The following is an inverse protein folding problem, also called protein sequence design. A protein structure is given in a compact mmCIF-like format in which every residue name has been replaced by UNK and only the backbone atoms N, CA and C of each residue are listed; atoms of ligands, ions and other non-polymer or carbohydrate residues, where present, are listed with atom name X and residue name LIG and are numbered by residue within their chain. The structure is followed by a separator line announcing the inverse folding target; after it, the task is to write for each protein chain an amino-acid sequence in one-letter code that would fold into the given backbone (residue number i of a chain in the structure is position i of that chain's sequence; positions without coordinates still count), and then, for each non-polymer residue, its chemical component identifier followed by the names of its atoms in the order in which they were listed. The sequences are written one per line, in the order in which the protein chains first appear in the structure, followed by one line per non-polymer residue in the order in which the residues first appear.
data_IF_448871983437
#
_entry.id   IF_448871983437
#
_cell.length_a   1.000
_cell.length_b   1.000
_cell.length_c   1.000
_cell.angle_alpha   90.00
_cell.angle_beta   90.00
_cell.angle_gamma   90.00
#
_symmetry.space_group_name_H-M   'P 1'
#
loop_
_entity.id
_entity.type
_entity.pdbx_description
1 polymer ?
#
# COMPACT_ATOMS: atom_id res chain seq x y z
N UNK A 1 14.40 15.77 25.62
CA UNK A 1 13.74 16.33 24.17
C UNK A 1 13.41 14.72 23.58
N UNK A 2 11.86 14.44 23.48
CA UNK A 2 11.67 13.21 23.12
C UNK A 2 11.59 13.36 21.21
N UNK A 3 12.42 12.58 20.46
CA UNK A 3 12.52 12.88 18.94
C UNK A 3 11.31 12.61 18.31
N UNK A 4 10.02 13.33 17.82
CA UNK A 4 8.87 13.20 17.39
C UNK A 4 8.82 11.77 16.59
N UNK A 5 10.05 10.79 16.32
CA UNK A 5 9.76 9.45 16.01
C UNK A 5 9.85 8.43 16.77
N UNK A 6 10.12 8.83 17.50
CA UNK A 6 10.45 7.93 19.20
C UNK A 6 9.28 6.82 19.54
N UNK A 7 7.90 6.74 19.10
CA UNK A 7 6.92 6.25 19.51
C UNK A 7 7.57 4.18 19.32
N UNK A 8 7.56 3.81 20.19
CA UNK A 8 7.55 1.93 19.80
C UNK A 8 6.94 1.65 18.95
N UNK A 9 7.27 1.36 17.03
CA UNK A 9 6.99 0.83 16.09
C UNK A 9 5.63 -0.49 16.41
N UNK A 10 4.58 -0.05 16.29
CA UNK A 10 3.42 -1.04 16.58
C UNK A 10 3.46 -1.84 15.52
N UNK A 11 3.27 -2.84 15.44
CA UNK A 11 3.00 -4.09 14.40
C UNK A 11 1.70 -3.69 13.88
N UNK A 12 1.69 -3.41 12.29
CA UNK A 12 0.48 -3.05 11.74
C UNK A 12 -0.35 -4.01 11.38
N UNK A 13 -1.14 -4.96 12.62
CA UNK A 13 -1.71 -6.13 12.55
C UNK A 13 -3.30 -5.76 11.69
N UNK A 14 -3.69 -4.47 11.65
CA UNK A 14 -4.90 -4.00 10.94
C UNK A 14 -5.15 -3.62 9.69
N UNK A 15 -3.85 -4.52 8.87
CA UNK A 15 -3.73 -4.35 7.64
C UNK A 15 -4.46 -5.53 6.59
N UNK A 16 -4.24 -6.56 7.38
CA UNK A 16 -5.18 -8.13 7.23
C UNK A 16 -6.82 -7.42 6.84
N UNK A 17 -7.52 -7.21 8.30
CA UNK A 17 -8.49 -7.22 8.76
C UNK A 17 -9.02 -5.56 7.33
N UNK A 18 -8.30 -4.54 7.28
CA UNK A 18 -8.65 -3.79 6.28
C UNK A 18 -8.60 -3.84 5.23
N UNK A 19 -7.68 -5.27 4.00
CA UNK A 19 -7.98 -5.50 2.96
C UNK A 19 -9.24 -6.29 2.79
N UNK A 20 -9.39 -7.56 3.96
CA UNK A 20 -10.62 -7.93 3.75
C UNK A 20 -11.65 -7.30 4.20
N UNK A 21 -11.79 -6.01 4.89
CA UNK A 21 -13.34 -5.75 4.51
C UNK A 21 -13.28 -4.33 3.48
N UNK A 22 -12.05 -4.11 2.95
CA UNK A 22 -12.15 -3.19 1.31
C UNK A 22 -12.89 -3.71 0.55
N UNK A 23 -11.59 -5.15 0.23
CA UNK A 23 -12.85 -6.22 -0.80
C UNK A 23 -14.16 -6.96 -0.65
N UNK A 24 -14.19 -7.08 0.93
CA UNK A 24 -15.57 -7.25 1.10
C UNK A 24 -16.84 -6.22 0.87
N UNK A 25 -16.47 -5.12 1.37
CA UNK A 25 -17.07 -4.07 0.58
C UNK A 25 -17.64 -3.81 -0.78
N UNK A 26 -15.98 -3.59 -1.56
CA UNK A 26 -16.16 -3.75 -3.13
C UNK A 26 -17.10 -4.93 -3.58
N UNK A 27 -16.86 -6.37 -3.10
CA UNK A 27 -17.84 -7.66 -3.48
C UNK A 27 -19.81 -7.13 -3.24
N UNK A 28 -19.75 -6.33 -1.63
CA UNK A 28 -21.12 -6.22 -1.58
C UNK A 28 -21.59 -4.96 -2.09
N UNK A 29 -20.79 -3.96 -2.55
CA UNK A 29 -21.65 -2.44 -3.08
C UNK A 29 -22.91 -2.90 -3.89
N UNK A 30 -22.44 -3.91 -5.40
CA UNK A 30 -23.50 -3.76 -6.14
C UNK A 30 -24.64 -4.20 -5.69
N UNK A 31 -24.68 -5.11 -4.67
CA UNK A 31 -25.94 -5.89 -3.97
C UNK A 31 -26.49 -4.96 -3.30
N UNK A 32 -25.98 -3.68 -2.68
CA UNK A 32 -27.14 -2.80 -1.46
C UNK A 32 -28.03 -2.02 -2.55
N UNK A 33 -29.16 -2.08 -2.01
CA UNK A 33 -31.07 -1.90 -2.23
C UNK A 33 -31.07 -0.68 -1.76
N UNK A 34 -31.49 0.33 -2.63
CA UNK A 34 -32.05 1.60 -1.42
C UNK A 34 -33.37 2.09 -2.82
N UNK A 35 -34.45 2.55 -1.63
CA UNK A 35 -35.68 2.87 -2.53
C UNK A 35 -36.64 1.75 -3.69
N UNK A 36 -36.21 0.28 -3.76
CA UNK A 36 -36.36 -0.86 -4.52
C UNK A 36 -35.54 -1.07 -5.46
N UNK A 37 -34.13 0.19 -6.09
CA UNK A 37 -33.28 -0.36 -7.02
C UNK A 37 -31.92 -0.37 -5.86
N UNK A 38 -31.11 -1.03 -7.31
CA UNK A 38 -29.48 -1.03 -6.78
C UNK A 38 -29.41 0.34 -6.81
N UNK A 39 -28.28 0.43 -5.18
CA UNK A 39 -27.60 1.41 -4.94
C UNK A 39 -26.62 1.97 -5.33
N UNK A 40 -25.76 1.23 -6.10
CA UNK A 40 -24.81 1.68 -7.38
C UNK A 40 -24.98 1.12 -8.23
N UNK A 41 -25.14 2.18 -8.99
CA UNK A 41 -25.63 1.21 -10.78
C UNK A 41 -25.08 3.03 -11.35
N UNK A 42 -23.76 2.54 -12.44
CA UNK A 42 -23.85 3.37 -13.41
C UNK A 42 -24.47 2.75 -14.71
N UNK A 43 -25.29 3.19 -14.88
CA UNK A 43 -26.24 2.31 -16.21
C UNK A 43 -25.92 3.49 -17.84
N UNK A 44 -24.62 2.99 -18.10
CA UNK A 44 -24.41 3.73 -19.46
C UNK A 44 -25.55 3.50 -20.66
N UNK A 45 -26.28 2.54 -20.57
CA UNK A 45 -27.14 1.99 -22.16
C UNK A 45 -28.30 3.22 -21.58
N UNK A 46 -29.07 3.16 -20.32
CA UNK A 46 -29.80 4.27 -20.17
C UNK A 46 -29.60 5.78 -19.56
N UNK A 47 -27.94 5.84 -19.77
CA UNK A 47 -27.26 7.20 -19.37
C UNK A 47 -27.88 7.93 -18.35
N UNK A 48 -28.10 7.23 -17.23
CA UNK A 48 -28.42 6.92 -15.83
C UNK A 48 -27.52 6.85 -14.44
N UNK A 49 -27.05 7.02 -13.96
CA UNK A 49 -26.46 6.93 -12.98
C UNK A 49 -26.36 7.27 -11.37
N UNK A 50 -27.36 5.83 -11.03
CA UNK A 50 -27.83 5.72 -9.58
C UNK A 50 -26.51 5.69 -8.34
N UNK A 51 -26.78 6.86 -7.89
CA UNK A 51 -25.43 7.10 -6.71
C UNK A 51 -26.59 6.93 -5.34
N UNK A 52 -27.07 6.01 -4.35
CA UNK A 52 -27.23 6.01 -3.25
C UNK A 52 -28.85 6.60 -2.67
N UNK A 53 -29.47 6.89 -3.73
CA UNK A 53 -30.97 7.36 -3.64
C UNK A 53 -30.99 8.68 -4.60
N UNK A 54 -29.67 9.21 -5.14
CA UNK A 54 -29.89 10.35 -6.28
C UNK A 54 -29.60 9.53 -7.51
N UNK A 55 -30.25 9.97 -8.54
CA UNK A 55 -29.88 10.10 -10.18
C UNK A 55 -30.00 10.79 -10.67
N UNK A 56 -28.42 10.52 -10.97
CA UNK A 56 -27.51 11.44 -12.10
C UNK A 56 -28.04 11.29 -13.67
N UNK A 57 -28.38 12.09 -14.22
CA UNK A 57 -28.58 12.27 -15.92
C UNK A 57 -27.29 13.15 -16.64
N UNK A 58 -27.37 13.06 -17.90
CA UNK A 58 -26.71 13.12 -18.41
C UNK A 58 -26.33 14.69 -18.51
N UNK A 59 -27.52 15.78 -18.35
CA UNK A 59 -27.23 17.13 -17.88
C UNK A 59 -26.74 17.40 -16.93
N UNK A 60 -25.88 16.41 -15.69
CA UNK A 60 -25.75 16.64 -14.29
C UNK A 60 -24.30 16.11 -14.41
N UNK A 61 -23.81 15.81 -15.36
CA UNK A 61 -22.24 15.31 -15.77
C UNK A 61 -21.29 15.94 -14.95
N UNK A 62 -21.46 17.41 -14.82
CA UNK A 62 -20.76 18.70 -13.96
C UNK A 62 -20.62 17.63 -12.32
N UNK A 63 -21.62 17.13 -11.83
CA UNK A 63 -21.75 16.55 -10.69
C UNK A 63 -21.05 15.39 -10.30
N UNK A 64 -20.89 14.65 -11.45
CA UNK A 64 -19.93 13.38 -11.44
C UNK A 64 -18.48 13.71 -11.57
N UNK A 65 -18.14 14.84 -12.36
CA UNK A 65 -16.65 15.18 -12.56
C UNK A 65 -16.21 16.27 -11.17
N UNK A 66 -17.34 16.72 -10.40
CA UNK A 66 -17.00 18.06 -9.14
C UNK A 66 -16.62 16.41 -8.31
N UNK A 67 -17.71 15.67 -7.91
CA UNK A 67 -17.20 14.24 -7.24
C UNK A 67 -15.87 13.37 -7.62
N UNK A 68 -15.77 12.77 -8.63
CA UNK A 68 -14.44 12.60 -8.84
C UNK A 68 -13.01 13.83 -8.87
N UNK A 69 -13.19 15.05 -8.84
CA UNK A 69 -12.32 15.95 -8.33
C UNK A 69 -11.97 15.97 -6.82
N UNK A 70 -13.16 15.90 -6.12
CA UNK A 70 -12.91 15.77 -5.02
C UNK A 70 -12.61 14.56 -4.16
N UNK A 71 -12.60 13.69 -4.72
CA UNK A 71 -11.64 12.21 -4.76
C UNK A 71 -9.98 12.38 -5.05
N UNK A 72 -10.19 12.80 -5.90
CA UNK A 72 -8.53 13.10 -6.62
C UNK A 72 -7.52 14.15 -5.59
N UNK A 73 -8.55 14.83 -5.39
CA UNK A 73 -8.13 16.09 -4.57
C UNK A 73 -7.91 15.48 -2.71
N UNK A 74 -8.84 14.65 -2.72
CA UNK A 74 -8.53 14.15 -1.57
C UNK A 74 -7.74 12.76 -0.75
N UNK A 75 -7.55 12.08 -2.02
CA UNK A 75 -6.47 11.23 -2.53
C UNK A 75 -5.11 12.06 -2.68
N UNK A 76 -4.92 13.08 -3.33
CA UNK A 76 -3.31 14.26 -3.37
C UNK A 76 -2.79 14.92 -1.62
N UNK A 77 -4.30 14.97 -0.76
CA UNK A 77 -4.15 15.33 0.49
C UNK A 77 -4.00 14.11 1.52
N UNK A 78 -4.57 12.81 1.60
CA UNK A 78 -3.62 11.98 2.51
C UNK A 78 -2.51 11.71 1.57
N UNK A 79 -2.24 11.56 0.46
CA UNK A 79 -1.14 11.38 -0.14
C UNK A 79 0.30 12.45 0.43
N UNK A 80 -0.05 13.57 0.70
CA UNK A 80 0.46 14.51 1.37
C UNK A 80 0.90 14.67 3.00
N UNK A 81 -0.23 13.87 3.93
CA UNK A 81 -0.14 13.77 5.04
C UNK A 81 0.72 12.56 5.02
N UNK A 82 0.43 11.64 4.86
CA UNK A 82 0.84 9.95 4.95
C UNK A 82 1.08 9.39 4.13
N UNK A 83 1.76 10.39 3.10
CA UNK A 83 2.82 9.69 2.18
C UNK A 83 1.83 8.27 1.96
N UNK A 84 2.49 7.11 0.87
CA UNK A 84 2.35 6.23 0.46
C UNK A 84 1.16 4.78 1.09
N UNK A 85 0.14 5.36 1.75
CA UNK A 85 -0.65 4.88 2.44
C UNK A 85 -1.68 4.07 1.72
N UNK A 86 -2.34 5.03 0.97
CA UNK A 86 -2.97 4.24 -0.48
C UNK A 86 -2.42 3.26 -0.60
N UNK A 87 -1.29 2.98 -1.34
CA UNK A 87 -0.52 1.90 -2.08
C UNK A 87 0.02 0.69 -1.56
N UNK A 88 -0.05 1.10 -0.14
CA UNK A 88 0.55 0.22 0.85
C UNK A 88 -0.89 -1.06 1.02
N UNK A 89 -1.88 -0.06 0.94
CA UNK A 89 -3.07 -0.41 2.33
C UNK A 89 -4.58 -0.65 1.69
N UNK A 90 -4.50 0.10 0.35
CA UNK A 90 -5.95 0.09 -0.39
C UNK A 90 -6.16 0.56 -1.92
N UNK A 91 -5.38 0.24 -2.13
CA UNK A 91 -5.05 0.41 -3.89
C UNK A 91 -5.33 -0.90 -3.81
N UNK A 92 -5.87 -1.12 -5.02
CA UNK A 92 -6.61 -2.59 -6.18
C UNK A 92 -5.57 -3.24 -6.00
N UNK A 93 -4.55 -2.86 -6.71
CA UNK A 93 -2.88 -3.79 -6.91
C UNK A 93 -2.62 -4.06 -5.81
N UNK A 94 -2.52 -3.63 -4.50
CA UNK A 94 -2.40 -3.79 -2.85
C UNK A 94 -3.35 -5.29 -2.90
N UNK A 95 -4.77 -4.87 -2.60
CA UNK A 95 -5.79 -5.50 -2.25
C UNK A 95 -5.76 -7.16 -3.01
N UNK A 96 -5.74 -7.07 -4.11
CA UNK A 96 -5.85 -8.86 -4.90
C UNK A 96 -5.21 -9.04 -4.85
N UNK A 97 -3.36 -8.68 -4.83
CA UNK A 97 -2.55 -9.60 -4.60
C UNK A 97 -2.24 -10.06 -3.19
N UNK A 98 -2.42 -9.23 -2.40
CA UNK A 98 -2.65 -9.81 -0.79
C UNK A 98 -3.54 -11.47 -1.11
N UNK A 99 -4.81 -10.71 -1.53
CA UNK A 99 -5.63 -11.81 -1.29
C UNK A 99 -5.33 -12.84 -2.21
N UNK A 100 -4.75 -12.97 -3.63
CA UNK A 100 -3.97 -14.49 -4.16
C UNK A 100 -2.80 -14.47 -3.40
N UNK A 101 -1.85 -13.98 -2.17
CA UNK A 101 -0.84 -14.67 -1.72
C UNK A 101 -1.63 -15.44 -0.25
N UNK A 102 -2.72 -15.17 0.18
CA UNK A 102 -3.33 -15.94 1.31
C UNK A 102 -4.46 -16.58 0.56
N UNK A 103 -4.25 -16.98 -0.61
CA UNK A 103 -5.25 -18.33 -1.44
C UNK A 103 -3.63 -18.84 -1.47
N UNK A 104 -2.55 -18.54 -2.38
CA UNK A 104 -1.53 -19.67 -2.46
C UNK A 104 -1.37 -20.08 -1.20
N UNK A 105 -0.80 -19.49 0.22
CA UNK A 105 -0.33 -19.45 1.47
C UNK A 105 -1.40 -20.95 1.84
N UNK A 106 -2.92 -20.61 2.25
CA UNK A 106 -3.91 -21.69 2.45
C UNK A 106 -3.80 -22.68 1.74
N UNK A 107 -3.62 -22.63 0.26
CA UNK A 107 -3.67 -23.89 -0.39
C UNK A 107 -2.57 -24.35 -0.21
N UNK A 108 -1.02 -24.68 0.26
CA UNK A 108 -0.06 -25.28 0.37
C UNK A 108 -0.21 -25.53 1.40
N UNK A 109 -0.78 -24.82 2.85
CA UNK A 109 -1.56 -25.84 4.32
C UNK A 109 -2.12 -26.81 4.21
N UNK A 110 -3.31 -26.58 2.99
CA UNK A 110 -4.42 -27.71 3.23
C UNK A 110 -4.35 -28.57 2.56
N UNK A 111 -3.28 -28.60 1.17
CA UNK A 111 -3.47 -29.31 0.36
C UNK A 111 -1.62 -30.11 0.11
N UNK A 112 -1.53 -31.29 -0.42
CA UNK A 112 -0.54 -32.02 -0.70
C UNK A 112 0.20 -31.44 -2.23
N UNK A 113 2.09 -31.06 -2.09
CA UNK A 113 2.19 -30.49 -3.07
C UNK A 113 1.74 -30.26 -4.31
N UNK A 114 1.46 -31.49 -5.07
CA UNK A 114 1.02 -32.10 -6.28
C UNK A 114 -0.30 -31.30 -6.76
N UNK A 115 -0.79 -31.08 -5.50
CA UNK A 115 -2.19 -30.23 -5.75
C UNK A 115 -2.18 -29.09 -5.53
N UNK A 116 -1.07 -28.22 -4.82
CA UNK A 116 -0.96 -26.69 -4.17
C UNK A 116 -0.96 -26.07 -5.68
N UNK A 117 -0.27 -26.14 -6.95
CA UNK A 117 -0.28 -25.16 -8.02
C UNK A 117 -2.06 -25.06 -8.43
N UNK A 118 -2.36 -26.39 -8.90
CA UNK A 118 -3.34 -26.32 -9.77
C UNK A 118 -4.78 -25.78 -9.25
N UNK A 119 -4.71 -26.15 -7.67
CA UNK A 119 -5.68 -24.89 -6.75
C UNK A 119 -5.58 -24.11 -6.89
N UNK A 120 -4.29 -23.32 -6.59
CA UNK A 120 -4.12 -22.21 -6.25
C UNK A 120 -4.68 -20.98 -7.58
N UNK A 121 -4.35 -21.69 -8.58
CA UNK A 121 -4.77 -21.30 -10.29
C UNK A 121 -6.25 -21.34 -10.30
N UNK A 122 -7.09 -22.50 -9.86
CA UNK A 122 -8.55 -22.29 -9.83
C UNK A 122 -8.72 -20.88 -9.18
N UNK A 123 -8.46 -21.54 -7.68
CA UNK A 123 -9.12 -20.42 -6.98
C UNK A 123 -8.83 -19.09 -6.96
N UNK A 124 -7.29 -18.53 -8.19
CA UNK A 124 -7.22 -17.30 -8.36
C UNK A 124 -8.24 -16.99 -9.54
N UNK A 125 -8.70 -17.59 -10.51
CA UNK A 125 -9.32 -17.97 -11.52
C UNK A 125 -10.89 -17.46 -11.10
N UNK A 126 -10.89 -18.06 -10.11
CA UNK A 126 -12.75 -18.22 -9.80
C UNK A 126 -13.16 -16.76 -8.81
N UNK A 127 -11.69 -16.00 -8.12
CA UNK A 127 -11.64 -14.93 -7.36
C UNK A 127 -11.43 -14.05 -8.28
N UNK A 128 -11.20 -13.96 -9.76
CA UNK A 128 -10.91 -13.16 -10.49
C UNK A 128 -11.78 -13.32 -11.55
N UNK A 129 -12.76 -14.23 -11.84
CA UNK A 129 -13.89 -13.97 -12.31
C UNK A 129 -15.14 -13.58 -12.00
N UNK A 130 -15.23 -13.69 -10.62
CA UNK A 130 -16.38 -12.90 -9.73
C UNK A 130 -15.68 -11.57 -9.76
N UNK A 131 -14.52 -10.98 -9.45
CA UNK A 131 -14.22 -9.57 -9.26
C UNK A 131 -14.86 -8.90 -10.96
N UNK A 132 -14.59 -9.83 -12.02
CA UNK A 132 -15.30 -9.10 -13.29
C UNK A 132 -16.82 -9.04 -13.31
N UNK A 133 -17.12 -10.39 -12.65
CA UNK A 133 -18.96 -9.86 -12.15
C UNK A 133 -19.24 -8.68 -11.78
N UNK A 134 -18.13 -8.89 -10.69
CA UNK A 134 -18.54 -7.23 -9.33
C UNK A 134 -18.36 -6.47 -10.36
N UNK A 135 -17.10 -6.12 -10.89
CA UNK A 135 -17.12 -4.65 -11.72
C UNK A 135 -17.97 -4.26 -12.50
N UNK A 136 -18.42 -5.06 -13.56
CA UNK A 136 -19.64 -4.68 -14.61
C UNK A 136 -20.92 -4.89 -13.66
N UNK A 137 -21.10 -5.40 -12.50
CA UNK A 137 -22.23 -5.75 -12.10
C UNK A 137 -22.69 -4.03 -11.49
N UNK A 138 -21.15 -3.48 -11.65
CA UNK A 138 -21.60 -1.67 -11.40
C UNK A 138 -21.85 -1.04 -12.26
N UNK A 139 -21.91 -1.63 -13.70
CA UNK A 139 -22.72 -1.03 -14.99
C UNK A 139 -24.06 -1.75 -15.43
N UNK A 140 -24.37 -3.04 -15.23
CA UNK A 140 -25.27 -3.84 -15.58
C UNK A 140 -26.08 -4.33 -14.27
N UNK A 141 -27.32 -4.50 -13.72
CA UNK A 141 -28.08 -5.26 -12.54
C UNK A 141 -27.47 -6.02 -12.13
N UNK A 142 -26.76 -6.21 -11.22
CA UNK A 142 -25.80 -7.43 -11.04
C UNK A 142 -26.86 -8.65 -10.15
N UNK A 143 -28.20 -8.74 -10.02
CA UNK A 143 -29.04 -9.41 -10.06
C UNK A 143 -29.50 -10.76 -11.02
N UNK A 144 -29.13 -9.56 -12.47
CA UNK A 144 -29.36 -10.08 -13.62
C UNK A 144 -28.46 -10.80 -14.03
N UNK A 145 -26.95 -10.29 -14.15
CA UNK A 145 -25.89 -10.62 -14.12
C UNK A 145 -25.64 -12.07 -13.63
N UNK A 146 -25.83 -12.09 -12.12
CA UNK A 146 -25.45 -12.96 -11.39
C UNK A 146 -26.54 -14.24 -12.07
N UNK A 147 -27.81 -13.99 -12.00
CA UNK A 147 -28.80 -15.30 -12.62
C UNK A 147 -28.50 -15.55 -13.94
N UNK A 148 -28.15 -14.69 -15.20
CA UNK A 148 -27.53 -15.30 -16.19
C UNK A 148 -26.14 -15.80 -16.71
N UNK A 149 -25.27 -15.71 -15.88
CA UNK A 149 -24.24 -16.76 -15.86
C UNK A 149 -24.11 -17.93 -16.01
N UNK A 150 -25.26 -18.88 -15.60
CA UNK A 150 -24.83 -20.49 -15.14
C UNK A 150 -25.29 -20.76 -16.90
N UNK A 151 -25.93 -19.57 -17.39
CA UNK A 151 -26.59 -20.83 -18.90
C UNK A 151 -25.91 -19.75 -20.01
N UNK A 152 -24.97 -18.75 -19.39
CA UNK A 152 -23.55 -18.33 -20.85
C UNK A 152 -24.76 -17.09 -21.12
N UNK A 153 -25.72 -16.80 -20.82
CA UNK A 153 -26.97 -15.87 -20.87
C UNK A 153 -26.83 -14.38 -21.21
N UNK A 154 -25.51 -13.88 -21.10
CA UNK A 154 -24.69 -12.73 -21.11
C UNK A 154 -24.71 -12.29 -22.48
N UNK A 155 -25.16 -10.76 -22.62
CA UNK A 155 -24.67 -10.33 -23.86
C UNK A 155 -23.19 -9.80 -23.84
N UNK A 156 -23.26 -9.77 -25.51
CA UNK A 156 -21.86 -10.01 -26.00
C UNK A 156 -20.59 -8.76 -25.19
N UNK A 157 -21.44 -7.17 -24.72
CA UNK A 157 -20.62 -6.33 -23.96
C UNK A 157 -20.38 -6.99 -22.53
N UNK A 158 -21.48 -7.07 -22.17
CA UNK A 158 -20.99 -8.31 -20.83
C UNK A 158 -20.06 -9.47 -20.65
N UNK A 159 -20.27 -10.00 -21.61
CA UNK A 159 -19.59 -11.01 -21.48
C UNK A 159 -17.58 -10.92 -22.21
N UNK A 160 -17.37 -9.81 -22.76
CA UNK A 160 -16.38 -9.40 -23.12
C UNK A 160 -15.48 -8.46 -21.53
N UNK A 161 -16.38 -7.72 -20.97
CA UNK A 161 -16.01 -7.01 -19.60
C UNK A 161 -15.48 -7.46 -18.80
N UNK A 162 -16.67 -8.51 -18.34
CA UNK A 162 -16.60 -10.02 -17.28
C UNK A 162 -15.16 -10.86 -17.39
N UNK A 163 -15.17 -10.86 -18.65
CA UNK A 163 -14.06 -11.96 -18.90
C UNK A 163 -12.49 -11.10 -18.70
N UNK A 164 -12.52 -9.64 -19.80
CA UNK A 164 -11.65 -8.64 -19.35
C UNK A 164 -11.16 -8.23 -18.12
N UNK A 165 -12.04 -7.90 -17.10
CA UNK A 165 -11.60 -7.75 -16.04
C UNK A 165 -11.11 -9.15 -14.96
N UNK A 166 -11.36 -10.25 -15.72
CA UNK A 166 -11.13 -11.46 -14.98
C UNK A 166 -9.59 -11.61 -15.71
N UNK A 167 -9.46 -11.53 -16.81
CA UNK A 167 -8.07 -11.66 -16.97
C UNK A 167 -7.25 -10.83 -16.49
N UNK A 168 -7.36 -9.58 -16.56
CA UNK A 168 -6.93 -8.05 -15.94
C UNK A 168 -6.30 -8.57 -14.42
N UNK A 169 -7.78 -8.94 -14.01
CA UNK A 169 -7.04 -8.87 -12.62
C UNK A 169 -6.10 -10.35 -11.95
N UNK A 170 -6.35 -11.54 -12.92
CA UNK A 170 -5.95 -12.45 -13.21
C UNK A 170 -4.31 -11.87 -13.48
N UNK A 171 -3.81 -11.36 -14.39
CA UNK A 171 -2.80 -11.34 -15.09
C UNK A 171 -1.59 -10.19 -14.01
N UNK A 172 -2.60 -9.19 -13.62
CA UNK A 172 -2.15 -8.04 -12.80
C UNK A 172 -1.70 -8.78 -11.09
N UNK A 173 -2.34 -9.54 -10.87
CA UNK A 173 -2.34 -9.72 -9.06
C UNK A 173 -1.44 -10.95 -9.34
N UNK A 174 -1.58 -11.90 -10.33
CA UNK A 174 -0.66 -13.17 -9.95
C UNK A 174 0.78 -13.03 -10.91
N UNK A 175 1.05 -12.50 -11.96
CA UNK A 175 1.90 -12.52 -12.60
C UNK A 175 2.74 -11.02 -13.00
N UNK A 176 1.99 -9.40 -13.36
CA UNK A 176 2.53 -8.59 -13.20
C UNK A 176 3.31 -7.89 -11.69
N UNK A 177 2.30 -8.41 -10.65
CA UNK A 177 2.75 -7.76 -9.69
C UNK A 177 3.13 -6.59 -9.41
N UNK A 178 4.81 -6.60 -8.89
CA UNK A 178 5.21 -5.51 -8.65
C UNK A 178 5.08 -4.59 -10.00
N UNK A 179 5.46 -5.23 -11.11
CA UNK A 179 5.58 -3.94 -12.27
C UNK A 179 4.38 -3.56 -12.07
N UNK A 180 3.52 -3.79 -12.06
CA UNK A 180 2.23 -2.75 -12.05
C UNK A 180 2.78 -1.78 -11.58
N UNK A 181 3.11 -1.70 -10.23
CA UNK A 181 3.76 -0.51 -9.59
C UNK A 181 4.84 0.29 -9.65
N UNK A 182 5.64 -0.42 -10.66
CA UNK A 182 6.93 0.30 -10.92
C UNK A 182 6.62 0.96 -12.55
N UNK A 183 6.07 0.25 -13.03
CA UNK A 183 5.77 0.47 -15.08
C UNK A 183 4.71 0.94 -15.46
N UNK A 184 3.76 0.41 -14.95
CA UNK A 184 2.17 1.01 -15.23
C UNK A 184 1.63 1.79 -14.45
N UNK A 185 1.60 1.88 -13.10
CA UNK A 185 0.54 2.69 -12.84
C UNK A 185 0.96 4.42 -12.35
N UNK A 186 0.32 5.15 -13.05
CA UNK A 186 0.13 6.46 -13.32
C UNK A 186 0.80 7.58 -11.78
N UNK A 187 -0.23 6.94 -11.01
CA UNK A 187 -0.37 7.16 -9.67
C UNK A 187 0.74 7.11 -9.12
N UNK A 188 2.00 5.85 -9.18
CA UNK A 188 3.02 5.78 -8.22
C UNK A 188 3.92 6.88 -8.78
N UNK A 189 3.98 7.37 -10.16
CA UNK A 189 4.80 8.37 -10.85
C UNK A 189 5.06 9.41 -10.24
N UNK A 190 3.98 9.92 -10.04
CA UNK A 190 2.99 11.36 -9.98
C UNK A 190 3.59 11.87 -8.10
N UNK A 191 3.11 10.41 -7.89
CA UNK A 191 3.00 10.79 -5.84
C UNK A 191 4.86 11.81 -5.31
N UNK A 192 5.56 11.87 -5.87
CA UNK A 192 7.04 12.35 -5.69
C UNK A 192 6.73 13.66 -5.60
N UNK A 193 5.86 14.03 -6.66
CA UNK A 193 5.62 15.60 -6.79
C UNK A 193 4.23 16.00 -5.55
N UNK A 194 4.00 15.30 -5.06
CA UNK A 194 2.42 15.36 -4.17
C UNK A 194 3.00 15.08 -2.36
N UNK A 195 4.73 14.69 -2.34
CA UNK A 195 5.07 14.67 -0.79
C UNK A 195 6.27 15.66 -0.87
N UNK A 196 6.76 15.94 0.11
CA UNK A 196 7.62 16.10 0.38
C UNK A 196 8.18 15.73 1.98
N UNK A 197 9.45 16.97 2.24
CA UNK A 197 10.07 16.07 3.53
C UNK A 197 9.87 15.78 4.59
N UNK A 198 8.61 16.99 5.18
CA UNK A 198 7.66 16.33 5.95
C UNK A 198 7.06 14.92 6.01
N UNK A 199 6.68 14.50 4.89
CA UNK A 199 6.02 13.69 4.41
C UNK A 199 6.42 12.12 4.79
N UNK A 200 5.36 11.73 5.49
CA UNK A 200 5.80 10.33 6.37
C UNK A 200 6.29 9.02 5.15
N UNK A 201 7.11 8.49 5.43
CA UNK A 201 7.71 7.20 4.89
C UNK A 201 8.22 6.20 5.82
N UNK A 202 8.48 5.00 5.31
CA UNK A 202 9.56 4.35 5.87
C UNK A 202 10.61 3.88 5.66
N UNK A 203 11.52 4.34 6.84
CA UNK A 203 12.69 5.02 7.14
C UNK A 203 13.93 3.71 7.57
N UNK A 204 15.21 3.51 7.57
CA UNK A 204 15.91 2.75 8.29
C UNK A 204 16.58 3.92 9.03
N UNK A 205 16.91 3.47 10.25
CA UNK A 205 17.84 4.36 11.08
C UNK A 205 19.52 4.01 10.94
N UNK A 206 19.97 4.63 9.82
CA UNK A 206 21.30 4.62 9.85
C UNK A 206 22.09 4.33 10.90
N UNK A 207 22.04 5.35 11.75
CA UNK A 207 23.10 5.84 12.13
C UNK A 207 22.94 4.84 13.65
N UNK A 208 21.67 4.35 13.61
CA UNK A 208 21.78 3.32 14.94
C UNK A 208 22.13 2.08 14.42
N UNK A 209 21.84 1.85 13.41
CA UNK A 209 21.87 0.09 12.69
C UNK A 209 23.46 -0.11 11.84
N UNK A 210 24.28 1.13 11.46
CA UNK A 210 25.52 0.73 10.86
C UNK A 210 26.74 1.00 12.08
N UNK A 211 27.62 0.54 11.57
CA UNK A 211 27.99 -0.08 10.41
C UNK A 211 27.53 -2.06 11.42
N UNK A 212 26.16 -2.57 10.02
CA UNK A 212 25.81 -3.66 10.28
C UNK A 212 26.77 -4.83 10.10
N UNK A 213 26.84 -5.94 11.01
CA UNK A 213 26.90 -7.21 10.70
C UNK A 213 26.50 -8.10 12.10
N UNK A 214 26.86 -9.19 11.75
CA UNK A 214 26.41 -10.61 12.90
C UNK A 214 27.25 -10.15 14.20
N UNK A 215 26.50 -10.42 15.24
CA UNK A 215 26.94 -10.54 16.07
C UNK A 215 25.71 -11.26 17.39
N UNK A 216 26.41 -11.80 18.80
CA UNK A 216 25.81 -11.91 19.54
C UNK A 216 24.77 -11.45 19.97
N UNK A 217 23.47 -11.80 20.48
CA UNK A 217 22.17 -11.84 20.67
C UNK A 217 21.97 -11.31 22.88
N UNK A 218 21.25 -10.42 22.88
CA UNK A 218 21.51 -9.97 23.92
C UNK A 218 22.06 -9.06 24.64
N UNK A 219 23.01 -8.54 24.01
CA UNK A 219 24.21 -7.39 24.83
C UNK A 219 23.19 -6.02 24.52
N UNK A 220 21.99 -6.47 24.04
CA UNK A 220 21.21 -4.74 24.01
C UNK A 220 21.56 -4.15 23.08
N UNK A 221 20.74 -2.84 22.72
CA UNK A 221 20.67 -2.09 21.81
C UNK A 221 21.80 -1.08 21.72
N UNK A 222 22.37 -0.49 20.69
CA UNK A 222 23.86 0.81 20.47
C UNK A 222 23.48 1.86 21.84
N UNK A 223 22.60 1.94 22.57
CA UNK A 223 22.39 2.83 23.26
C UNK A 223 22.77 2.25 24.84
N UNK A 224 22.32 1.31 25.08
CA UNK A 224 22.13 0.49 26.11
C UNK A 224 23.85 -0.13 26.73
N UNK A 225 24.47 -0.04 25.28
CA UNK A 225 25.81 -0.70 25.17
C UNK A 225 26.94 0.69 25.46
N UNK A 226 26.38 2.13 25.36
CA UNK A 226 27.48 3.23 25.50
C UNK A 226 28.13 3.36 24.49
N UNK A 227 28.05 2.80 23.06
CA UNK A 227 28.21 3.09 21.59
C UNK A 227 27.60 4.46 21.15
N UNK A 228 26.75 4.47 21.22
CA UNK A 228 25.94 5.49 21.30
C UNK A 228 25.26 5.81 19.59
N UNK A 229 24.60 6.43 19.24
CA UNK A 229 24.67 6.92 17.14
C UNK A 229 25.84 7.60 16.69
N UNK A 230 25.69 6.88 15.40
CA UNK A 230 26.66 7.81 14.68
C UNK A 230 26.40 9.00 14.51
N UNK A 231 27.33 10.06 13.51
CA UNK A 231 27.42 11.05 13.33
C UNK A 231 26.41 10.94 11.92
N UNK A 232 25.19 11.76 11.15
CA UNK A 232 24.57 11.33 9.89
C UNK A 232 25.76 11.05 8.59
N UNK A 233 26.84 11.63 8.93
CA UNK A 233 27.77 11.39 7.32
C UNK A 233 28.42 10.03 7.50
N UNK A 234 29.11 9.56 8.71
CA UNK A 234 29.68 8.23 9.24
C UNK A 234 28.40 7.66 8.66
N UNK A 235 27.51 7.61 9.26
CA UNK A 235 25.89 6.57 9.08
C UNK A 235 25.83 6.37 7.36
N UNK A 236 25.87 7.51 7.03
CA UNK A 236 25.40 7.24 5.43
C UNK A 236 26.94 7.21 4.53
N UNK A 237 28.31 7.09 4.92
CA UNK A 237 29.30 6.63 4.21
C UNK A 237 29.03 5.05 4.31
N UNK A 238 28.88 4.25 5.20
CA UNK A 238 28.58 3.13 6.07
C UNK A 238 27.49 2.40 5.01
N UNK A 239 26.15 3.39 5.28
CA UNK A 239 25.33 2.47 3.88
C UNK A 239 25.78 2.76 2.61
N UNK A 240 26.46 3.75 2.07
CA UNK A 240 26.93 3.64 0.80
C UNK A 240 27.85 2.59 0.53
N UNK A 241 28.91 2.06 1.81
CA UNK A 241 30.44 1.13 1.70
C UNK A 241 29.19 -0.14 1.40
N UNK A 242 27.72 -0.33 2.12
CA UNK A 242 27.39 -1.97 2.28
C UNK A 242 26.54 -1.81 0.89
N UNK A 243 26.01 -0.60 -0.01
CA UNK A 243 25.10 -0.58 -0.68
C UNK A 243 26.29 -0.90 -2.60
N UNK A 244 27.52 -0.04 -2.42
CA UNK A 244 28.39 -0.28 -3.41
C UNK A 244 29.66 -0.67 -3.35
N UNK A 245 29.88 -2.43 -3.21
CA UNK A 245 31.14 -2.61 -2.54
C UNK A 245 32.08 -2.80 -3.76
N UNK A 246 31.85 -2.38 -4.80
CA UNK A 246 32.58 -2.40 -5.96
C UNK A 246 32.76 -1.29 -6.09
N UNK A 247 32.51 0.09 -5.47
CA UNK A 247 32.96 1.27 -5.79
C UNK A 247 33.67 1.66 -4.46
N UNK A 248 33.57 1.04 -3.25
CA UNK A 248 33.81 1.73 -2.14
C UNK A 248 34.67 1.24 -1.45
N UNK A 249 35.01 -0.67 -1.76
CA UNK A 249 36.16 -1.37 -1.41
C UNK A 249 35.00 -2.06 -0.40
N UNK A 250 35.55 -3.49 0.29
CA UNK A 250 35.06 -3.95 1.03
C UNK A 250 34.70 -3.36 2.67
N UNK A 251 34.01 -3.70 3.23
CA UNK A 251 33.40 -3.36 4.13
C UNK A 251 34.75 -3.53 5.70
N UNK A 252 34.98 -2.37 6.01
CA UNK A 252 35.90 -2.80 7.50
C UNK A 252 35.34 -3.91 8.01
N UNK A 253 36.08 -4.82 8.72
CA UNK A 253 35.30 -5.94 10.18
C UNK A 253 35.45 -4.68 11.16
N UNK A 254 34.64 -4.40 11.72
CA UNK A 254 34.22 -4.33 12.80
C UNK A 254 34.02 -5.19 14.24
N UNK A 255 34.44 -5.26 15.61
CA UNK A 255 34.22 -5.97 16.97
C UNK A 255 32.57 -5.92 17.38
N UNK A 256 32.16 -6.42 17.77
CA UNK A 256 30.84 -6.59 18.39
C UNK A 256 29.89 -5.57 18.85
N UNK A 257 31.26 -4.80 19.68
CA UNK A 257 31.00 -3.49 20.47
C UNK A 257 30.95 -2.57 19.85
N UNK A 258 31.63 -2.31 17.77
CA UNK A 258 31.38 -1.26 17.28
C UNK A 258 30.59 -1.28 16.29
N UNK A 259 29.55 -2.67 16.53
CA UNK A 259 28.72 -2.72 15.19
C UNK A 259 27.16 -2.48 15.42
N UNK A 260 26.40 -2.00 14.50
CA UNK A 260 25.15 -0.93 14.58
C UNK A 260 23.99 -2.16 15.12
N UNK A 261 22.95 -1.54 15.55
CA UNK A 261 22.06 -2.73 15.63
C UNK A 261 21.23 -3.34 14.63
N UNK A 262 21.65 -3.25 13.77
CA UNK A 262 21.09 -4.35 12.48
C UNK A 262 22.43 -5.13 12.39
N UNK A 263 21.54 -6.40 12.20
CA UNK A 263 22.42 -7.98 12.40
C UNK A 263 22.71 -8.33 11.03
N UNK A 264 22.18 -7.46 10.06
CA UNK A 264 22.54 -7.42 8.24
C UNK A 264 21.23 -9.15 7.98
N UNK A 265 20.53 -9.28 8.76
CA UNK A 265 19.80 -10.62 8.59
C UNK A 265 19.25 -11.12 7.15
N UNK A 266 19.24 -9.89 6.40
CA UNK A 266 18.26 -9.52 5.29
C UNK A 266 16.79 -9.88 5.23
N UNK A 267 16.00 -9.94 6.82
CA UNK A 267 14.83 -10.00 6.83
C UNK A 267 13.90 -8.85 6.40
N UNK A 268 14.23 -7.68 6.36
CA UNK A 268 13.59 -6.94 5.68
C UNK A 268 13.55 -6.29 4.23
N UNK A 269 14.30 -6.99 3.50
CA UNK A 269 14.56 -7.09 1.76
C UNK A 269 13.50 -8.60 1.70
N UNK A 270 13.71 -9.31 2.21
CA UNK A 270 12.87 -11.00 1.72
C UNK A 270 11.32 -10.57 2.12
N UNK A 271 11.15 -9.64 3.24
CA UNK A 271 9.49 -9.45 3.16
C UNK A 271 9.14 -8.31 2.64
N UNK A 272 9.72 -7.81 1.91
CA UNK A 272 9.29 -6.68 0.75
C UNK A 272 8.84 -6.72 -0.66
N UNK A 273 7.40 -6.61 -1.11
CA UNK A 273 6.50 -7.01 -2.34
C UNK A 273 7.57 -6.73 -3.14
N UNK A 274 8.33 -5.57 -2.74
CA UNK A 274 8.83 -4.80 -3.81
C UNK A 274 10.23 -5.69 -4.18
N UNK A 275 10.85 -6.15 -3.30
CA UNK A 275 12.32 -6.58 -3.58
C UNK A 275 13.44 -5.33 -3.17
N UNK A 276 12.67 -4.21 -2.26
CA UNK A 276 13.57 -3.09 -1.95
C UNK A 276 14.55 -3.58 -0.60
N UNK A 277 16.00 -3.15 -0.58
CA UNK A 277 16.83 -2.57 0.43
C UNK A 277 16.41 -1.78 0.77
N UNK A 278 15.50 -1.33 2.26
CA UNK A 278 15.14 -0.06 2.85
C UNK A 278 16.62 -0.13 3.79
N UNK A 279 17.46 -0.52 3.78
CA UNK A 279 19.05 0.15 3.84
C UNK A 279 19.09 0.80 3.70
N UNK A 280 19.50 1.09 2.13
CA UNK A 280 19.95 1.74 1.19
C UNK A 280 19.39 3.05 1.36
N UNK A 281 18.72 3.09 1.92
CA UNK A 281 17.92 4.45 2.27
C UNK A 281 16.38 4.61 0.92
N UNK A 282 15.52 5.95 1.16
CA UNK A 282 14.41 6.02 0.37
C UNK A 282 14.69 5.90 -0.67
N UNK A 283 13.97 4.63 -1.57
CA UNK A 283 13.29 4.17 -2.54
C UNK A 283 11.93 4.95 -3.06
N UNK A 284 11.87 5.14 -4.45
CA UNK A 284 10.81 5.94 -5.25
C UNK A 284 9.45 4.60 -5.32
N UNK A 285 10.11 3.53 -5.50
CA UNK A 285 9.14 2.24 -5.77
C UNK A 285 8.53 1.84 -4.09
N UNK A 286 8.94 2.31 -3.07
CA UNK A 286 8.52 1.60 -1.69
C UNK A 286 7.33 2.02 -1.71
N UNK A 287 5.65 1.18 -1.28
CA UNK A 287 4.74 1.33 -1.30
C UNK A 287 4.36 1.32 0.35
N UNK A 288 5.33 1.73 1.38
CA UNK A 288 5.12 2.28 2.60
C UNK A 288 3.83 1.01 3.19
N UNK A 289 4.34 0.01 3.05
CA UNK A 289 3.07 -1.46 3.56
C UNK A 289 3.47 -1.47 5.08
N UNK A 290 4.58 -1.18 5.27
CA UNK A 290 5.08 -1.77 6.71
C UNK A 290 5.27 -3.15 6.75
N UNK A 291 5.43 -3.99 5.76
CA UNK A 291 6.32 -5.55 6.06
C UNK A 291 7.84 -5.37 6.49
N UNK A 292 8.71 -4.91 5.98
CA UNK A 292 10.11 -4.43 6.42
C UNK A 292 9.99 -3.89 7.73
N UNK A 293 8.82 -3.33 8.34
CA UNK A 293 8.94 -2.57 9.48
C UNK A 293 8.64 -3.80 10.93
N UNK A 294 7.87 -4.85 10.42
CA UNK A 294 7.12 -5.97 11.06
C UNK A 294 8.61 -7.34 11.05
N UNK A 295 8.92 -7.36 9.83
CA UNK A 295 10.22 -8.42 9.90
C UNK A 295 11.44 -7.85 10.89
N UNK A 296 11.76 -6.71 10.53
CA UNK A 296 12.82 -5.66 11.55
C UNK A 296 12.60 -5.92 13.05
N UNK A 297 11.04 -5.49 13.17
CA UNK A 297 11.06 -6.17 14.66
C UNK A 297 10.96 -7.07 15.10
N UNK A 298 10.30 -7.77 14.32
CA UNK A 298 10.48 -9.52 14.82
C UNK A 298 11.82 -9.98 15.29
N UNK A 299 12.86 -9.28 14.30
CA UNK A 299 14.08 -9.83 14.57
C UNK A 299 15.10 -9.41 15.69
N UNK A 300 14.32 -7.70 16.06
CA UNK A 300 15.28 -7.07 16.62
C UNK A 300 14.71 -7.08 17.85
N UNK A 301 13.84 -8.15 18.33
CA UNK A 301 13.11 -8.64 19.88
C UNK A 301 13.73 -9.71 19.96
N UNK A 302 13.98 -10.72 18.93
CA UNK A 302 15.07 -12.12 19.17
C UNK A 302 16.06 -11.74 19.41
N UNK A 303 17.01 -10.49 18.70
CA UNK A 303 18.32 -10.62 19.06
C UNK A 303 18.19 -9.47 20.62
N UNK A 304 17.22 -9.15 21.05
CA UNK A 304 17.62 -8.04 22.00
C UNK A 304 17.74 -6.66 21.96
N UNK A 305 17.89 -6.28 20.87
CA UNK A 305 18.33 -4.93 20.20
C UNK A 305 17.39 -3.77 20.86
N UNK A 306 15.93 -3.84 20.87
CA UNK A 306 15.32 -3.21 20.42
C UNK A 306 14.62 -2.79 19.97
N UNK A 307 13.14 -2.40 19.84
CA UNK A 307 12.49 -1.65 18.12
C UNK A 307 12.68 -0.63 17.97
N UNK A 308 12.53 -0.19 16.54
CA UNK A 308 12.93 0.95 15.99
C UNK A 308 13.64 0.97 15.19
N UNK A 309 14.53 0.02 14.40
CA UNK A 309 15.34 0.16 13.41
C UNK A 309 14.99 0.50 12.01
N UNK A 310 13.71 0.29 12.00
CA UNK A 310 12.79 0.84 10.75
C UNK A 310 11.69 1.05 11.53
N UNK A 311 11.20 2.02 11.04
CA UNK A 311 10.28 3.25 11.22
C UNK A 311 9.40 3.91 10.35
N UNK A 312 8.44 4.18 10.54
CA UNK A 312 7.57 5.10 9.63
C UNK A 312 7.64 6.58 9.82
N UNK A 313 8.27 7.27 9.08
CA UNK A 313 8.41 8.87 10.10
C UNK A 313 8.89 9.40 8.49
N UNK A 314 8.93 10.59 8.84
CA UNK A 314 8.91 11.66 8.10
C UNK A 314 10.82 11.89 8.20
N UNK A 315 11.63 12.29 6.60
CA UNK A 315 12.88 12.56 6.73
C UNK A 315 12.96 13.72 8.19
N UNK A 316 11.95 15.24 8.13
CA UNK A 316 12.65 15.82 9.34
C UNK A 316 12.43 15.27 10.78
N UNK A 317 11.52 14.59 10.82
CA UNK A 317 11.22 14.52 11.77
C UNK A 317 12.15 13.35 12.36
N UNK A 318 13.19 12.51 11.08
CA UNK A 318 14.13 11.62 12.40
C UNK A 318 15.60 12.14 12.19
N UNK A 319 14.95 13.37 11.70
CA UNK A 319 16.19 14.44 12.11
C UNK A 319 15.95 14.95 13.04
N UNK A 320 14.99 15.01 13.97
CA UNK A 320 15.13 15.55 15.29
C UNK A 320 13.62 17.14 15.09
N UNK A 321 13.41 17.46 14.11
CA UNK A 321 12.31 18.29 13.84
C UNK A 321 11.48 18.56 14.21
N UNK A 322 10.37 19.05 14.60
CA UNK A 322 8.88 19.01 14.78
C UNK A 322 8.20 18.82 13.70
N UNK A 323 7.39 17.92 13.72
CA UNK A 323 6.26 17.37 12.76
C UNK A 323 5.48 19.03 12.45
N UNK A 324 5.56 19.10 11.16
CA UNK A 324 4.87 20.44 10.70
C UNK A 324 3.70 19.99 9.75
N UNK A 325 2.17 20.16 10.54
CA UNK A 325 1.10 19.46 9.78
C UNK A 325 0.37 20.80 8.76
N UNK A 326 0.76 22.07 8.84
CA UNK A 326 0.24 23.38 8.45
C UNK A 326 1.33 23.77 7.64
N UNK A 327 1.32 22.98 6.19
CA UNK A 327 2.66 23.40 5.44
C UNK A 327 1.98 24.43 4.16
N UNK A 328 2.47 24.67 3.16
CA UNK A 328 1.47 25.84 1.89
C UNK A 328 1.14 24.48 1.10
N UNK A 329 1.70 23.70 0.96
CA UNK A 329 0.42 22.22 -0.01
C UNK A 329 0.03 22.25 0.74
N UNK A 330 -0.25 21.88 2.24
CA UNK A 330 -1.41 21.20 2.84
C UNK A 330 -2.31 22.50 2.79
N UNK A 331 -2.02 22.94 2.65
CA UNK A 331 -3.28 24.57 3.08
C UNK A 331 -3.73 24.57 1.43
N UNK A 332 -2.77 24.77 1.05
CA UNK A 332 -3.44 24.71 -1.04
C UNK A 332 -4.03 23.86 -1.36
N UNK A 333 -4.20 22.33 -1.04
CA UNK A 333 -4.66 21.20 -1.30
C UNK A 333 -5.80 21.50 -0.37
N UNK A 334 -6.19 21.48 1.20
CA UNK A 334 -7.34 21.76 1.75
C UNK A 334 -8.10 22.80 1.44
N UNK A 335 -7.76 24.10 0.89
CA UNK A 335 -8.57 25.13 0.57
C UNK A 335 -9.18 24.37 -0.60
N UNK A 336 -8.66 23.50 -1.39
CA UNK A 336 -9.20 23.34 -3.12
C UNK A 336 -10.30 22.30 -2.63
N UNK A 337 -9.84 21.25 -1.99
CA UNK A 337 -10.88 20.28 -0.99
C UNK A 337 -12.33 21.08 -0.68
N UNK A 338 -11.92 22.40 -0.03
CA UNK A 338 -12.82 23.06 0.86
C UNK A 338 -13.72 23.29 -0.39
N UNK A 339 -13.42 24.32 -1.40
CA UNK A 339 -13.75 25.18 -2.33
C UNK A 339 -14.74 23.83 -3.25
N UNK A 340 -14.07 23.17 -3.42
CA UNK A 340 -15.05 21.75 -4.14
C UNK A 340 -16.50 21.66 -3.52
N UNK A 341 -16.32 20.76 -2.01
CA UNK A 341 -17.19 20.26 -1.44
C UNK A 341 -18.45 21.68 -1.34
N UNK A 342 -17.75 23.04 -1.03
CA UNK A 342 -18.50 24.28 -1.00
C UNK A 342 -19.50 24.38 -2.40
N UNK A 343 -18.71 24.17 -3.64
CA UNK A 343 -19.41 24.18 -4.93
C UNK A 343 -20.69 23.35 -5.11
N UNK A 344 -20.08 21.78 -4.40
CA UNK A 344 -20.72 20.73 -4.75
C UNK A 344 -21.81 21.23 -3.90
N UNK A 345 -22.01 21.34 -2.84
CA UNK A 345 -22.87 21.62 -1.45
C UNK A 345 -24.32 22.88 -1.87
N UNK A 346 -23.19 23.92 -2.66
CA UNK A 346 -24.22 24.62 -3.33
C UNK A 346 -24.60 25.06 -4.09
N UNK A 347 -24.80 23.84 -5.19
CA UNK A 347 -25.30 23.50 -6.37
C UNK A 347 -26.47 22.37 -5.99
N UNK A 348 -26.47 21.69 -4.73
CA UNK A 348 -27.21 21.04 -4.04
C UNK A 348 -28.49 21.36 -3.02
N UNK A 349 -28.34 23.01 -2.62
CA UNK A 349 -28.83 23.77 -1.95
C UNK A 349 -29.94 24.61 -3.02
#
# INVERSE_FOLDING_TARGET
MSTPCNGIPRPWRWRGALSVLLLALFYALPWLRWNGHQALLLDINARRFDLFGWTLWPGDVGVLVGMLAVLAVGLALLTHLAGRIWCGHACPQTLWRRAFDWIAHGMAKALPAPAVRPATQVAWGLLSLWTGITFVGLFSPINELVAAAPHIGWSGWETFWVLFYAAATWGNAGFLREQVCRSLCPFARMQPLLTDPHTPRMLYDARRGEPRGTRPSGLGGVLGRGRGLLDPTTAQDYVFRAAHPLLAGPMPTFSADRLGDCTDCAACVSACPMQLDIRQGPQADCLACGACLDACSRQQHQAGFGPGLVRYCSPQAMAGQPRQWWRPRTLALLSMLLALLACGAWRLL
#
